data_IF_986547640160
#
_entry.id   IF_986547640160
#
_cell.length_a   1.000
_cell.length_b   1.000
_cell.length_c   1.000
_cell.angle_alpha   90.00
_cell.angle_beta   90.00
_cell.angle_gamma   90.00
#
_symmetry.space_group_name_H-M   'P 1'
#
loop_
_entity.id
_entity.type
_entity.pdbx_description
1 polymer ?
#
# COMPACT_ATOMS: atom_id res chain seq x y z
N UNK A 1 31.67 18.08 15.02
CA UNK A 1 30.28 18.23 14.56
C UNK A 1 29.69 17.24 14.94
N UNK A 2 29.07 17.27 16.11
CA UNK A 2 27.75 16.64 16.67
C UNK A 2 26.31 16.94 16.64
N UNK A 3 25.55 16.86 15.32
CA UNK A 3 24.01 16.84 15.30
C UNK A 3 23.23 16.18 15.13
N UNK A 4 23.67 15.27 15.44
CA UNK A 4 23.13 13.86 14.93
C UNK A 4 22.03 13.58 15.95
N UNK A 5 21.48 14.27 16.93
CA UNK A 5 20.06 14.20 18.19
C UNK A 5 19.17 14.84 18.37
N UNK A 6 19.05 15.82 17.99
CA UNK A 6 17.94 17.08 18.19
C UNK A 6 16.69 16.80 16.98
N UNK A 7 16.94 15.78 15.84
CA UNK A 7 15.83 16.30 14.62
C UNK A 7 14.99 15.30 14.08
N UNK A 8 14.81 14.26 15.40
CA UNK A 8 13.72 13.28 15.23
C UNK A 8 12.55 13.77 16.37
N UNK A 9 12.83 14.73 17.29
CA UNK A 9 11.82 15.25 18.21
C UNK A 9 10.47 16.62 16.91
N UNK A 10 10.61 16.38 15.41
CA UNK A 10 9.80 17.56 15.71
C UNK A 10 9.32 17.51 14.26
N UNK A 11 8.72 16.47 14.08
CA UNK A 11 8.25 15.76 12.92
C UNK A 11 6.41 15.18 13.38
N UNK A 12 6.07 15.55 14.97
CA UNK A 12 4.91 15.55 15.14
C UNK A 12 4.33 16.52 15.79
N UNK A 13 3.35 17.33 15.01
CA UNK A 13 2.43 17.88 15.67
C UNK A 13 2.33 19.52 15.07
N UNK A 14 2.31 19.76 13.84
CA UNK A 14 1.46 20.86 13.19
C UNK A 14 -0.23 20.15 13.48
N UNK A 15 -0.72 20.14 13.77
CA UNK A 15 -2.03 19.86 13.90
C UNK A 15 -2.87 20.97 13.57
N UNK A 16 -3.27 20.91 11.83
CA UNK A 16 -4.32 22.20 11.71
C UNK A 16 -5.75 21.60 11.99
N UNK A 17 -6.05 22.50 13.20
CA UNK A 17 -7.62 22.71 13.37
C UNK A 17 -8.23 22.74 12.07
N UNK A 18 -8.83 22.62 11.42
CA UNK A 18 -9.61 22.75 9.92
C UNK A 18 -10.71 22.31 10.64
N UNK A 19 -12.00 22.68 11.26
CA UNK A 19 -13.05 22.44 11.66
C UNK A 19 -14.38 22.31 10.30
N UNK A 20 -14.16 20.97 10.37
CA UNK A 20 -15.47 20.53 9.60
C UNK A 20 -15.35 19.23 8.74
N UNK A 21 -15.93 18.19 9.03
CA UNK A 21 -16.28 17.31 7.82
C UNK A 21 -15.76 16.07 7.60
N UNK A 22 -14.53 16.81 7.37
CA UNK A 22 -13.74 15.88 5.91
C UNK A 22 -12.62 14.96 7.22
N UNK A 23 -12.62 13.99 6.69
CA UNK A 23 -11.39 12.57 7.09
C UNK A 23 -9.98 13.05 6.80
N UNK A 24 -9.07 13.80 7.29
CA UNK A 24 -8.24 14.34 7.84
C UNK A 24 -7.21 12.77 7.93
N UNK A 25 -7.04 12.74 6.27
CA UNK A 25 -5.86 11.42 6.33
C UNK A 25 -4.68 11.58 7.25
N UNK A 26 -4.05 11.13 8.19
CA UNK A 26 -2.52 10.97 8.65
C UNK A 26 -1.63 11.13 7.90
N UNK A 27 -0.98 12.10 7.76
CA UNK A 27 -0.12 11.85 6.29
C UNK A 27 0.92 10.84 7.10
N UNK A 28 1.53 9.59 6.49
CA UNK A 28 2.06 8.72 6.72
C UNK A 28 3.54 8.66 5.34
N UNK A 29 4.51 7.79 6.03
CA UNK A 29 5.68 7.85 5.25
C UNK A 29 5.05 7.27 3.94
N UNK A 30 4.15 6.69 3.88
CA UNK A 30 3.46 5.94 2.68
C UNK A 30 2.69 7.12 2.25
N UNK A 31 1.99 8.11 2.58
CA UNK A 31 1.31 9.04 1.96
C UNK A 31 2.43 10.22 0.85
N UNK A 32 3.25 10.61 1.61
CA UNK A 32 4.13 11.58 1.03
C UNK A 32 5.37 10.39 -0.07
N UNK A 33 5.82 8.90 0.55
CA UNK A 33 6.31 8.33 -0.44
C UNK A 33 5.51 8.19 -1.89
N UNK A 34 4.23 7.50 -1.63
CA UNK A 34 3.28 7.96 -2.85
C UNK A 34 3.24 9.32 -3.52
N UNK A 35 3.23 10.91 -2.98
CA UNK A 35 3.30 11.69 -3.61
C UNK A 35 4.80 12.10 -4.40
N UNK A 36 5.95 11.58 -3.55
CA UNK A 36 6.99 11.98 -4.51
C UNK A 36 6.94 10.83 -6.09
N UNK A 37 5.95 9.59 -6.00
CA UNK A 37 5.99 8.57 -7.30
C UNK A 37 5.38 9.32 -7.77
N UNK A 38 4.68 10.27 -7.40
CA UNK A 38 3.27 11.18 -8.43
C UNK A 38 4.21 11.94 -9.08
N UNK A 39 4.82 12.47 -8.51
CA UNK A 39 5.53 13.84 -9.36
C UNK A 39 6.55 13.85 -10.27
N UNK A 40 7.29 12.02 -9.65
CA UNK A 40 8.54 11.66 -10.39
C UNK A 40 7.73 11.67 -12.01
N UNK A 41 7.01 10.51 -11.66
CA UNK A 41 5.65 10.31 -12.99
C UNK A 41 5.46 11.01 -14.03
N UNK A 42 5.45 12.25 -13.01
CA UNK A 42 4.61 13.43 -13.89
C UNK A 42 6.15 14.22 -14.69
N UNK A 43 6.87 13.96 -13.85
CA UNK A 43 7.99 14.66 -14.52
C UNK A 43 8.96 14.37 -15.37
N UNK A 44 8.50 12.90 -15.37
CA UNK A 44 9.10 11.72 -16.34
C UNK A 44 8.62 11.46 -17.35
N UNK A 45 6.45 12.04 -17.61
CA UNK A 45 5.98 11.78 -18.42
C UNK A 45 5.94 13.33 -19.20
N UNK A 46 6.27 13.85 -18.37
CA UNK A 46 6.60 15.49 -19.43
C UNK A 46 7.88 15.97 -19.85
N UNK A 47 8.64 15.12 -19.45
CA UNK A 47 10.26 14.94 -20.16
C UNK A 47 10.46 13.97 -21.77
N UNK A 48 9.25 12.81 -21.48
CA UNK A 48 9.21 12.08 -23.14
C UNK A 48 8.00 12.67 -24.03
N UNK A 49 8.45 13.40 -24.67
CA UNK A 49 7.11 14.51 -25.80
C UNK A 49 6.30 13.47 -26.49
N UNK A 50 7.15 12.06 -26.73
CA UNK A 50 6.22 11.33 -27.40
C UNK A 50 4.99 10.72 -26.74
N UNK A 51 5.69 10.17 -25.46
CA UNK A 51 4.34 9.66 -24.92
C UNK A 51 3.47 10.27 -24.27
N UNK A 52 3.99 12.05 -24.09
CA UNK A 52 3.17 12.88 -23.72
C UNK A 52 2.09 13.61 -24.60
N UNK A 53 2.75 13.58 -26.38
CA UNK A 53 2.15 13.94 -27.05
C UNK A 53 0.43 12.60 -27.37
N UNK A 54 0.93 11.26 -27.24
CA UNK A 54 -0.03 10.49 -27.24
C UNK A 54 -0.71 10.33 -26.39
N UNK A 55 -0.30 11.06 -25.20
CA UNK A 55 -1.19 10.95 -23.80
C UNK A 55 -2.58 12.05 -24.39
N UNK A 56 -1.95 12.98 -24.29
CA UNK A 56 -2.73 14.34 -25.33
C UNK A 56 -3.60 13.78 -26.63
N UNK A 57 -3.29 12.99 -27.22
CA UNK A 57 -3.99 13.17 -28.54
C UNK A 57 -2.91 14.32 -29.18
N UNK A 58 -1.98 14.79 -29.07
CA UNK A 58 -1.59 16.01 -29.91
C UNK A 58 -2.28 17.31 -29.41
N UNK A 59 -2.66 17.21 -28.19
CA UNK A 59 -3.47 18.85 -28.00
C UNK A 59 -2.21 19.49 -27.10
N UNK A 60 -1.96 20.58 -27.95
CA UNK A 60 -1.02 21.68 -27.61
C UNK A 60 -1.14 22.35 -26.02
N UNK A 61 -2.62 22.35 -25.87
CA UNK A 61 -2.98 23.43 -24.62
C UNK A 61 -2.82 22.19 -23.49
N UNK A 62 -2.74 20.64 -23.40
CA UNK A 62 -3.11 19.68 -22.66
C UNK A 62 -1.39 19.67 -22.43
N UNK A 63 -0.90 19.61 -23.14
CA UNK A 63 0.86 19.31 -23.29
C UNK A 63 1.42 20.63 -22.79
N UNK A 64 0.86 21.93 -22.52
CA UNK A 64 1.38 22.82 -22.40
C UNK A 64 1.07 22.49 -20.56
N UNK A 65 0.19 22.05 -20.47
CA UNK A 65 -0.56 22.39 -18.73
C UNK A 65 -0.11 21.17 -17.86
N UNK A 66 0.48 20.08 -18.78
CA UNK A 66 1.42 19.11 -18.23
C UNK A 66 2.84 19.23 -17.84
N UNK A 67 3.30 20.43 -18.71
CA UNK A 67 4.77 20.99 -18.95
C UNK A 67 4.58 21.25 -17.67
N UNK A 68 4.00 22.42 -17.75
CA UNK A 68 3.77 23.35 -16.21
C UNK A 68 3.56 22.64 -14.83
N UNK A 69 2.54 22.02 -14.57
CA UNK A 69 2.55 21.14 -13.56
C UNK A 69 3.45 20.37 -13.32
N UNK A 70 4.61 19.28 -14.33
CA UNK A 70 5.98 18.82 -14.18
C UNK A 70 7.01 20.26 -13.64
N UNK A 71 6.76 21.49 -14.27
CA UNK A 71 7.76 22.33 -13.51
C UNK A 71 7.62 22.63 -11.95
N UNK A 72 6.58 22.70 -11.49
CA UNK A 72 6.03 22.73 -10.06
C UNK A 72 5.89 21.59 -9.64
N UNK A 73 6.00 20.45 -10.27
CA UNK A 73 5.84 18.76 -9.64
C UNK A 73 7.74 18.96 -9.36
N UNK A 74 8.61 18.84 -10.32
CA UNK A 74 10.49 19.06 -9.84
C UNK A 74 10.63 19.89 -9.03
N UNK A 75 9.87 21.39 -8.38
CA UNK A 75 10.41 21.88 -7.62
C UNK A 75 10.16 21.23 -6.64
N UNK A 76 8.91 20.75 -6.25
CA UNK A 76 8.22 19.96 -4.79
C UNK A 76 9.15 18.86 -4.87
N UNK A 77 9.32 17.95 -5.98
CA UNK A 77 10.27 16.81 -5.68
C UNK A 77 12.03 17.17 -5.40
N UNK A 78 12.37 18.07 -5.83
CA UNK A 78 13.54 18.72 -5.29
C UNK A 78 13.83 18.63 -4.04
N UNK A 79 12.59 19.71 -3.37
CA UNK A 79 12.17 19.87 -2.35
C UNK A 79 12.20 19.07 -1.21
N UNK A 80 11.98 17.33 -1.67
CA UNK A 80 11.15 16.27 -1.02
C UNK A 80 12.57 15.41 -1.39
N UNK A 81 13.22 15.71 -1.94
CA UNK A 81 15.03 15.01 -2.43
C UNK A 81 15.96 15.47 -1.30
N UNK A 82 15.63 16.59 -0.92
CA UNK A 82 16.34 17.40 -0.38
C UNK A 82 16.83 16.41 1.23
N UNK A 83 16.02 15.66 1.52
CA UNK A 83 15.73 15.00 2.71
C UNK A 83 16.14 13.36 2.37
N UNK A 84 17.35 12.93 2.62
CA UNK A 84 18.35 11.73 2.19
C UNK A 84 17.68 10.25 2.90
N UNK A 85 17.00 10.81 3.99
CA UNK A 85 16.44 9.55 4.83
C UNK A 85 15.10 9.54 4.50
N UNK A 86 14.32 10.73 3.84
CA UNK A 86 12.88 10.42 3.28
C UNK A 86 13.29 9.65 1.82
N UNK A 87 13.67 10.18 1.33
CA UNK A 87 14.56 9.10 -0.18
C UNK A 87 14.64 8.03 -0.16
N UNK A 88 15.31 7.48 1.21
CA UNK A 88 15.78 6.24 1.72
C UNK A 88 14.53 5.04 1.68
N UNK A 89 14.04 6.38 2.91
CA UNK A 89 12.59 5.07 3.34
C UNK A 89 11.28 5.28 2.29
N UNK A 90 11.58 5.88 0.95
CA UNK A 90 10.67 6.31 0.08
C UNK A 90 10.95 5.49 -0.92
N UNK A 91 12.34 4.93 -1.37
CA UNK A 91 12.92 3.68 -1.97
C UNK A 91 12.15 2.43 -1.74
N UNK A 92 12.39 2.24 -0.26
CA UNK A 92 12.00 0.80 0.44
C UNK A 92 10.56 0.61 0.60
N UNK A 93 9.73 1.90 0.64
CA UNK A 93 8.50 1.63 0.51
C UNK A 93 7.81 1.75 -0.77
N UNK A 94 8.69 1.89 -1.50
CA UNK A 94 8.22 1.89 -3.19
C UNK A 94 8.64 0.58 -3.74
N UNK A 95 9.58 -0.13 -3.68
CA UNK A 95 9.90 -1.60 -3.84
C UNK A 95 9.25 -2.47 -3.15
N UNK A 96 8.91 -2.16 -2.08
CA UNK A 96 7.52 -3.58 -1.33
C UNK A 96 6.24 -3.07 -2.08
N UNK A 97 5.85 -1.45 -2.57
CA UNK A 97 4.24 -1.18 -2.99
C UNK A 97 4.25 -2.05 -4.30
N UNK A 98 5.92 -2.20 -5.45
CA UNK A 98 5.90 -2.48 -6.50
C UNK A 98 5.61 -3.60 -6.65
N UNK A 99 6.42 -4.81 -5.45
CA UNK A 99 5.87 -6.18 -5.30
C UNK A 99 4.61 -6.32 -5.01
N UNK A 100 3.89 -5.69 -4.27
CA UNK A 100 2.32 -5.85 -4.26
C UNK A 100 1.53 -5.81 -5.26
N UNK A 101 2.15 -5.05 -6.23
CA UNK A 101 1.76 -4.50 -7.53
C UNK A 101 1.49 -5.17 -8.21
N UNK A 102 2.63 -5.99 -8.82
CA UNK A 102 3.46 -7.38 -9.57
C UNK A 102 2.66 -8.42 -8.46
N UNK A 103 2.08 -8.67 -7.66
CA UNK A 103 1.21 -9.48 -6.87
C UNK A 103 -0.52 -9.66 -7.40
N UNK A 104 -0.68 -8.11 -7.41
CA UNK A 104 -1.95 -8.11 -7.71
C UNK A 104 -2.31 -8.68 -9.31
N UNK A 105 -1.13 -8.11 -10.26
CA UNK A 105 -0.93 -8.38 -11.69
C UNK A 105 -1.39 -9.59 -11.69
N UNK A 106 -0.49 -10.79 -10.91
CA UNK A 106 -0.41 -12.37 -11.63
C UNK A 106 -1.89 -12.60 -10.90
N UNK A 107 -2.29 -11.56 -9.54
CA UNK A 107 -3.73 -12.58 -9.55
C UNK A 107 -4.55 -12.09 -10.67
N UNK A 108 -4.54 -11.17 -11.31
CA UNK A 108 -5.35 -10.73 -12.29
C UNK A 108 -5.49 -11.16 -13.69
N UNK A 109 -4.05 -11.33 -13.77
CA UNK A 109 -3.78 -12.60 -15.31
C UNK A 109 -4.51 -14.02 -14.88
N UNK A 110 -4.31 -14.59 -13.77
CA UNK A 110 -5.13 -15.78 -13.18
C UNK A 110 -6.32 -15.85 -13.42
N UNK A 111 -7.16 -14.48 -13.04
CA UNK A 111 -8.46 -14.41 -12.84
C UNK A 111 -9.09 -14.50 -14.68
N UNK A 112 -8.34 -13.66 -15.57
CA UNK A 112 -8.47 -13.76 -16.89
C UNK A 112 -8.12 -14.67 -17.01
N UNK A 113 -7.48 -16.01 -17.37
CA UNK A 113 -7.23 -16.50 -17.87
C UNK A 113 -8.14 -17.97 -17.84
N UNK A 114 -8.65 -18.04 -16.23
CA UNK A 114 -9.11 -18.95 -15.67
C UNK A 114 -10.65 -17.95 -16.21
N UNK A 115 -11.74 -16.95 -16.39
CA UNK A 115 -12.57 -16.12 -16.83
C UNK A 115 -12.49 -16.85 -18.77
N UNK A 116 -11.68 -16.70 -19.08
CA UNK A 116 -11.41 -17.32 -21.01
C UNK A 116 -11.46 -19.05 -20.80
N UNK A 117 -11.24 -19.70 -20.23
CA UNK A 117 -10.62 -21.31 -19.89
C UNK A 117 -12.38 -21.50 -18.95
N UNK A 118 -13.22 -20.51 -18.94
CA UNK A 118 -14.53 -21.28 -18.77
C UNK A 118 -15.65 -20.44 -19.68
N UNK A 119 -16.32 -21.16 -20.80
CA UNK A 119 -17.16 -20.93 -21.67
C UNK A 119 -18.25 -20.33 -21.51
N UNK A 120 -18.86 -20.62 -19.95
CA UNK A 120 -20.11 -20.07 -19.72
C UNK A 120 -20.20 -18.95 -19.14
N UNK A 121 -19.03 -18.11 -18.07
CA UNK A 121 -18.29 -16.95 -17.73
C UNK A 121 -17.97 -16.35 -18.76
N UNK A 122 -17.40 -16.83 -19.70
CA UNK A 122 -17.08 -15.83 -20.62
C UNK A 122 -18.38 -15.68 -21.35
N UNK A 123 -18.84 -16.25 -22.29
CA UNK A 123 -20.08 -16.43 -22.71
C UNK A 123 -21.17 -15.00 -21.66
N UNK A 124 -21.25 -14.86 -20.70
CA UNK A 124 -22.27 -13.86 -19.49
C UNK A 124 -21.16 -12.58 -19.92
N UNK A 125 -19.93 -13.07 -19.70
CA UNK A 125 -19.22 -11.39 -19.70
C UNK A 125 -19.44 -10.63 -20.53
N UNK A 126 -19.06 -11.48 -22.04
CA UNK A 126 -19.40 -10.71 -23.19
C UNK A 126 -20.55 -10.67 -24.07
N UNK A 127 -21.86 -11.07 -23.25
CA UNK A 127 -22.90 -11.13 -24.29
C UNK A 127 -23.11 -12.10 -25.01
N UNK A 128 -22.45 -12.90 -25.16
CA UNK A 128 -22.08 -13.91 -26.20
C UNK A 128 -21.97 -13.22 -27.52
N UNK A 129 -20.85 -12.38 -27.79
CA UNK A 129 -20.44 -11.77 -28.53
C UNK A 129 -19.38 -12.29 -28.58
N UNK A 130 -19.15 -12.44 -30.16
CA UNK A 130 -17.74 -13.34 -30.78
C UNK A 130 -16.89 -12.87 -30.96
N UNK A 131 -16.67 -11.91 -31.50
CA UNK A 131 -15.66 -10.36 -31.27
C UNK A 131 -15.00 -10.48 -29.90
N UNK A 132 -15.65 -10.08 -29.29
CA UNK A 132 -15.50 -10.30 -27.71
C UNK A 132 -14.49 -11.24 -27.45
N UNK A 133 -15.26 -12.34 -27.34
CA UNK A 133 -14.83 -13.54 -26.96
C UNK A 133 -13.39 -13.69 -27.44
N UNK A 134 -13.77 -13.86 -28.86
CA UNK A 134 -11.87 -13.86 -29.59
C UNK A 134 -11.50 -12.84 -28.74
N UNK A 135 -11.52 -11.59 -28.65
CA UNK A 135 -10.30 -10.68 -27.98
C UNK A 135 -10.20 -10.81 -26.82
N UNK A 136 -11.47 -11.83 -25.97
CA UNK A 136 -10.41 -12.25 -24.39
C UNK A 136 -9.33 -13.39 -24.42
N UNK A 137 -10.37 -14.64 -24.94
CA UNK A 137 -9.51 -15.36 -25.79
C UNK A 137 -7.81 -14.95 -26.09
N UNK A 138 -7.46 -14.28 -26.74
CA UNK A 138 -6.57 -13.85 -27.22
C UNK A 138 -5.89 -12.94 -25.64
N UNK A 139 -6.39 -11.88 -25.11
CA UNK A 139 -5.72 -11.08 -23.80
C UNK A 139 -5.19 -12.58 -23.31
N UNK A 140 -6.24 -13.80 -22.84
CA UNK A 140 -5.96 -14.90 -22.33
C UNK A 140 -4.64 -15.10 -22.40
N UNK A 141 -4.17 -15.28 -23.51
CA UNK A 141 -3.05 -16.01 -24.48
C UNK A 141 -1.74 -15.38 -24.34
N UNK A 142 -1.97 -13.72 -24.25
CA UNK A 142 -1.17 -12.77 -23.69
C UNK A 142 -0.67 -12.84 -22.14
N UNK A 143 -1.65 -13.21 -21.76
CA UNK A 143 -1.61 -13.10 -20.16
C UNK A 143 -0.81 -14.04 -19.51
N UNK A 144 -1.20 -15.32 -20.13
CA UNK A 144 -0.53 -16.61 -19.86
C UNK A 144 0.97 -16.11 -20.24
N UNK A 145 1.70 -15.53 -20.90
CA UNK A 145 2.85 -15.81 -21.14
C UNK A 145 3.42 -14.71 -20.03
N UNK A 146 2.97 -13.50 -20.05
CA UNK A 146 3.11 -12.43 -18.94
C UNK A 146 3.05 -13.21 -17.80
N UNK A 147 1.87 -13.73 -17.03
CA UNK A 147 2.21 -14.61 -16.12
C UNK A 147 3.56 -15.54 -15.91
N UNK A 148 3.74 -16.75 -16.86
CA UNK A 148 4.87 -17.32 -17.05
C UNK A 148 6.11 -16.43 -16.94
N UNK A 149 5.94 -15.41 -17.13
CA UNK A 149 7.57 -14.19 -17.08
C UNK A 149 7.63 -13.71 -16.23
N UNK A 150 6.39 -13.97 -15.43
CA UNK A 150 6.50 -13.30 -13.60
C UNK A 150 6.76 -14.26 -12.61
N UNK A 151 5.85 -15.42 -13.30
CA UNK A 151 6.51 -17.06 -12.44
C UNK A 151 7.73 -17.74 -12.30
N UNK A 152 8.20 -17.32 -13.41
CA UNK A 152 10.00 -17.97 -13.83
C UNK A 152 10.49 -16.97 -12.28
N UNK A 153 10.25 -15.99 -11.67
CA UNK A 153 11.06 -15.13 -10.70
C UNK A 153 10.28 -15.71 -9.14
N UNK A 154 11.28 -16.08 -8.77
CA UNK A 154 10.51 -17.33 -7.37
C UNK A 154 10.88 -16.53 -6.40
N UNK A 155 11.61 -15.36 -6.38
CA UNK A 155 11.63 -14.82 -5.19
C UNK A 155 10.50 -13.87 -5.22
N UNK A 156 9.72 -13.34 -6.48
CA UNK A 156 8.54 -12.93 -6.56
C UNK A 156 7.13 -13.57 -6.26
N UNK A 157 7.36 -15.02 -6.66
CA UNK A 157 6.32 -15.75 -6.21
C UNK A 157 6.27 -15.88 -4.60
N UNK A 158 6.94 -16.23 -4.14
CA UNK A 158 7.55 -16.25 -2.73
C UNK A 158 6.77 -15.20 -2.03
N UNK A 159 7.78 -14.07 -2.48
CA UNK A 159 6.69 -12.79 -1.69
C UNK A 159 5.47 -12.58 -1.72
N UNK A 160 4.91 -12.87 -3.18
CA UNK A 160 3.59 -13.38 -3.38
C UNK A 160 2.37 -13.80 -2.00
N UNK A 161 3.06 -14.94 -2.26
CA UNK A 161 2.65 -16.26 -1.45
C UNK A 161 2.80 -15.66 0.06
N UNK A 162 3.64 -15.18 0.73
CA UNK A 162 3.82 -14.67 1.70
C UNK A 162 2.86 -13.32 1.89
N UNK A 163 2.65 -12.08 1.46
CA UNK A 163 1.79 -10.80 1.14
C UNK A 163 0.53 -11.57 1.51
N UNK A 164 0.11 -12.78 0.37
CA UNK A 164 -1.19 -13.71 0.40
C UNK A 164 -1.60 -13.74 2.12
N UNK A 165 -0.72 -15.07 2.69
CA UNK A 165 -0.53 -15.42 4.07
C UNK A 165 -0.78 -14.55 5.28
N UNK A 166 0.01 -13.28 4.92
CA UNK A 166 -0.01 -12.22 5.99
C UNK A 166 -1.52 -11.58 5.68
N UNK A 167 -2.20 -11.37 4.42
CA UNK A 167 -3.90 -10.65 4.80
C UNK A 167 -4.48 -11.81 5.25
N UNK A 168 -4.75 -12.89 4.72
CA UNK A 168 -5.32 -14.33 5.41
C UNK A 168 -5.35 -13.98 6.75
N UNK A 169 -3.94 -13.85 7.59
CA UNK A 169 -3.59 -13.69 9.22
C UNK A 169 -4.28 -12.56 9.75
N UNK A 170 -4.01 -11.37 9.21
CA UNK A 170 -4.29 -10.27 9.87
C UNK A 170 -6.56 -10.29 9.16
N UNK A 171 -7.06 -10.75 8.21
CA UNK A 171 -8.22 -10.86 8.18
C UNK A 171 -8.95 -11.69 9.77
N UNK A 172 -8.38 -12.95 10.05
CA UNK A 172 -8.51 -13.47 11.28
C UNK A 172 -8.09 -13.11 12.34
N UNK A 173 -7.52 -12.17 12.78
CA UNK A 173 -6.85 -11.17 14.04
C UNK A 173 -8.41 -10.01 14.10
N UNK A 174 -8.56 -9.60 12.42
CA UNK A 174 -9.92 -8.58 12.65
C UNK A 174 -11.04 -9.07 12.96
N UNK A 175 -11.21 -10.05 12.98
CA UNK A 175 -12.41 -10.96 13.20
C UNK A 175 -12.92 -11.75 14.83
N UNK A 176 -11.30 -11.62 15.63
CA UNK A 176 -10.84 -11.91 16.91
C UNK A 176 -11.14 -10.49 17.79
N UNK A 177 -11.00 -9.20 16.70
CA UNK A 177 -11.03 -8.19 17.66
C UNK A 177 -12.34 -8.14 17.35
N UNK A 178 -13.54 -8.00 16.79
CA UNK A 178 -14.73 -7.76 16.43
C UNK A 178 -15.62 -8.66 17.35
N UNK A 179 -15.06 -9.77 17.51
CA UNK A 179 -15.65 -11.00 19.01
C UNK A 179 -15.73 -10.65 20.37
N UNK A 180 -14.30 -9.45 20.36
CA UNK A 180 -13.84 -9.26 21.80
C UNK A 180 -14.58 -8.30 22.21
N UNK A 181 -14.78 -7.28 21.51
CA UNK A 181 -16.25 -6.10 21.29
C UNK A 181 -17.22 -6.19 22.03
N UNK A 182 -17.74 -7.65 21.25
CA UNK A 182 -19.33 -8.17 22.12
C UNK A 182 -19.49 -8.27 23.76
N UNK A 183 -18.45 -8.90 24.47
CA UNK A 183 -18.59 -9.26 25.26
C UNK A 183 -18.45 -8.41 27.05
N UNK A 184 -17.72 -7.21 26.33
CA UNK A 184 -18.00 -5.99 27.62
C UNK A 184 -19.47 -5.25 27.34
N UNK A 185 -20.52 -5.87 27.70
CA UNK A 185 -22.01 -5.03 27.99
C UNK A 185 -22.94 -6.12 28.27
N UNK A 186 -22.58 -6.77 29.51
CA UNK A 186 -22.93 -7.42 30.81
C UNK A 186 -22.57 -7.74 31.79
N UNK A 187 -22.64 -6.43 32.48
CA UNK A 187 -22.69 -6.26 34.14
C UNK A 187 -22.37 -4.42 34.42
N UNK A 188 -24.08 -3.65 34.37
CA UNK A 188 -24.03 -2.30 35.23
C UNK A 188 -25.63 -2.16 35.13
N UNK A 189 -26.15 -2.83 36.49
CA UNK A 189 -27.23 -2.63 36.71
C UNK A 189 -27.37 -2.73 38.29
N UNK A 190 -26.68 -2.05 39.22
CA UNK A 190 -27.11 -1.57 40.22
C UNK A 190 -26.43 -0.82 41.03
N UNK A 191 -26.94 0.56 41.18
CA UNK A 191 -26.17 1.55 42.23
C UNK A 191 -27.52 1.16 43.71
N UNK A 192 -27.06 1.18 44.50
CA UNK A 192 -27.85 1.34 45.79
C UNK A 192 -26.78 1.63 46.98
N UNK A 193 -25.94 2.69 46.88
CA UNK A 193 -25.69 2.96 48.53
C UNK A 193 -25.98 2.05 49.50
N UNK A 194 -25.26 1.65 50.48
CA UNK A 194 -24.58 1.83 51.78
C UNK A 194 -23.13 2.01 52.06
N UNK A 195 -22.56 2.53 53.11
CA UNK A 195 -21.67 2.23 54.41
C UNK A 195 -20.03 1.94 53.84
N UNK A 196 -19.35 2.93 54.64
CA UNK A 196 -18.41 2.47 55.37
C UNK A 196 -17.24 1.77 55.13
N UNK A 197 -15.67 2.76 55.46
CA UNK A 197 -14.32 2.50 55.69
C UNK A 197 -13.44 1.11 54.85
N UNK A 198 -12.51 2.08 54.77
CA UNK A 198 -11.12 1.83 54.87
C UNK A 198 -10.40 0.08 54.60
N UNK A 199 -8.96 0.66 53.76
CA UNK A 199 -8.45 0.23 53.67
C UNK A 199 -7.94 -0.81 52.36
N UNK A 200 -6.51 -0.61 51.84
CA UNK A 200 -5.28 -2.21 52.01
C UNK A 200 -5.34 -2.39 50.10
N UNK A 201 -4.35 -2.29 49.66
CA UNK A 201 -3.54 -3.15 48.99
C UNK A 201 -3.45 -3.21 47.64
N UNK A 202 -2.79 -2.78 47.09
CA UNK A 202 -1.70 -3.75 45.85
C UNK A 202 -1.99 -4.92 45.72
N UNK A 203 -2.44 -4.82 44.32
CA UNK A 203 -1.72 -6.18 43.58
C UNK A 203 -1.59 -5.89 41.82
N UNK A 204 -0.32 -5.99 41.06
CA UNK A 204 0.28 -6.42 40.38
C UNK A 204 -0.05 -7.37 39.34
N UNK A 205 0.53 -7.37 38.07
CA UNK A 205 -0.31 -8.56 36.87
C UNK A 205 1.35 -7.99 35.97
N UNK A 206 2.13 -8.14 36.11
CA UNK A 206 3.43 -8.20 35.09
C UNK A 206 3.06 -9.23 33.74
N UNK A 207 3.69 -8.80 32.75
CA UNK A 207 3.88 -10.40 31.80
C UNK A 207 3.56 -9.63 30.41
N UNK A 208 4.38 -10.13 29.07
CA UNK A 208 5.79 -10.71 29.19
C UNK A 208 6.61 -10.27 28.21
N UNK A 209 7.67 -9.96 27.57
CA UNK A 209 8.37 -8.99 26.72
C UNK A 209 9.01 -11.11 25.75
N UNK A 210 9.05 -11.04 24.87
CA UNK A 210 9.80 -11.62 23.50
C UNK A 210 8.89 -12.19 22.34
N UNK A 211 9.78 -12.35 21.11
CA UNK A 211 11.67 -12.55 20.79
C UNK A 211 11.23 -11.77 19.25
N UNK A 212 12.41 -10.95 18.97
CA UNK A 212 12.83 -10.85 17.62
C UNK A 212 13.82 -11.63 17.47
N UNK A 213 13.29 -12.41 16.11
CA UNK A 213 14.28 -12.99 14.90
C UNK A 213 14.76 -12.23 14.22
N UNK A 214 16.03 -11.71 14.49
CA UNK A 214 17.36 -11.68 13.22
C UNK A 214 18.05 -12.95 12.56
N UNK A 215 17.38 -12.59 11.29
CA UNK A 215 18.29 -12.97 10.26
C UNK A 215 19.21 -12.46 10.10
N UNK A 216 20.65 -12.79 10.26
CA UNK A 216 21.80 -12.61 9.50
C UNK A 216 22.25 -13.75 8.59
N UNK A 217 22.33 -13.29 7.32
CA UNK A 217 22.95 -14.59 6.75
C UNK A 217 24.01 -13.50 5.59
N UNK A 218 25.06 -13.28 5.92
CA UNK A 218 26.26 -12.93 5.21
C UNK A 218 27.07 -13.95 4.40
N UNK A 219 27.24 -13.86 3.81
CA UNK A 219 28.31 -14.71 2.30
C UNK A 219 29.47 -14.30 1.79
N UNK A 220 30.68 -13.83 2.25
CA UNK A 220 31.67 -13.60 1.47
C UNK A 220 32.40 -14.58 1.29
N UNK A 221 33.08 -14.94 0.33
CA UNK A 221 34.08 -15.12 -0.22
C UNK A 221 34.70 -15.24 -1.71
N UNK A 222 35.52 -14.73 -2.03
CA UNK A 222 36.55 -14.44 -3.08
C UNK A 222 35.83 -14.43 -4.56
#
# INVERSE_FOLDING_TARGET
MQFTSILVSLLLSTAVVAKGGNKTKAVTDKSICKEMAQLTKLVSLAGNETKLADKTKNNATKIASIQAKASEAATQLSTMESNATLVSTCAVISAAEATKDDCKTMSKLQKLIATAGNETKLAEKTKNNATKIASFKEKATEAQAELDTMMSNTTLVDACTAITSAKEASKADSQKAAASASSSSAAASSTSSTTTSAASFLNAGTGLLSTIFLVAAGVAML
#
